data_IF_785679217052
#
_entry.id   IF_785679217052
#
_cell.length_a   1.000
_cell.length_b   1.000
_cell.length_c   1.000
_cell.angle_alpha   90.00
_cell.angle_beta   90.00
_cell.angle_gamma   90.00
#
_symmetry.space_group_name_H-M   'P 1'
#
loop_
_entity.id
_entity.type
_entity.pdbx_description
1 polymer ?
#
# COMPACT_ATOMS: atom_id res chain seq x y z
N UNK A 1 -54.47 -28.03 16.29
CA UNK A 1 -53.37 -27.92 15.47
C UNK A 1 -53.02 -26.40 14.59
N UNK A 2 -53.76 -26.13 13.80
CA UNK A 2 -54.11 -25.14 12.63
C UNK A 2 -53.20 -23.93 13.33
N UNK A 3 -53.18 -23.34 14.88
CA UNK A 3 -52.79 -22.61 15.42
C UNK A 3 -51.58 -22.44 15.72
N UNK A 4 -51.43 -23.78 16.02
CA UNK A 4 -49.87 -23.88 16.60
C UNK A 4 -48.89 -23.95 15.41
N UNK A 5 -49.50 -24.19 14.04
CA UNK A 5 -48.40 -24.29 13.38
C UNK A 5 -48.17 -23.03 12.68
N UNK A 6 -49.49 -22.06 12.67
CA UNK A 6 -48.84 -20.30 12.53
C UNK A 6 -48.25 -19.47 13.23
N UNK A 7 -47.95 -20.39 14.47
CA UNK A 7 -47.02 -19.88 15.54
C UNK A 7 -45.72 -20.12 15.21
N UNK A 8 -45.74 -21.34 14.83
CA UNK A 8 -44.15 -21.72 14.72
C UNK A 8 -43.85 -20.96 13.13
N UNK A 9 -44.91 -20.79 12.34
CA UNK A 9 -44.47 -20.24 10.71
C UNK A 9 -43.95 -18.84 11.09
N UNK A 10 -44.69 -18.10 12.07
CA UNK A 10 -44.46 -16.83 12.23
C UNK A 10 -43.07 -16.70 13.30
N UNK A 11 -43.04 -17.87 14.18
CA UNK A 11 -41.16 -17.71 14.25
C UNK A 11 -39.94 -17.72 13.59
N UNK A 12 -40.52 -18.81 13.15
CA UNK A 12 -39.55 -19.45 11.85
C UNK A 12 -39.39 -17.71 10.87
N UNK A 13 -40.72 -17.38 10.34
CA UNK A 13 -40.07 -16.11 10.25
C UNK A 13 -39.14 -15.01 10.40
N UNK A 14 -39.74 -14.26 11.99
CA UNK A 14 -38.83 -13.57 12.44
C UNK A 14 -37.79 -13.90 12.73
N UNK A 15 -37.47 -15.13 12.98
CA UNK A 15 -35.61 -15.73 13.11
C UNK A 15 -35.32 -15.93 11.85
N UNK A 16 -35.68 -15.91 10.63
CA UNK A 16 -35.26 -15.78 9.60
C UNK A 16 -34.90 -13.99 9.06
N UNK A 17 -35.90 -13.27 9.47
CA UNK A 17 -35.46 -11.79 9.68
C UNK A 17 -34.20 -11.50 10.30
N UNK A 18 -34.02 -11.94 11.31
CA UNK A 18 -33.16 -11.76 12.62
C UNK A 18 -31.59 -12.07 12.17
N UNK A 19 -32.00 -13.33 11.48
CA UNK A 19 -30.54 -14.07 11.30
C UNK A 19 -30.31 -13.99 9.46
N UNK A 20 -31.37 -13.25 9.08
CA UNK A 20 -31.25 -13.15 7.19
C UNK A 20 -30.14 -11.71 7.07
N UNK A 21 -29.94 -11.05 7.67
CA UNK A 21 -29.12 -9.71 7.41
C UNK A 21 -27.55 -9.60 7.60
N UNK A 22 -26.75 -10.91 7.29
CA UNK A 22 -25.41 -10.86 7.02
C UNK A 22 -25.51 -9.73 5.68
N UNK A 23 -25.12 -8.53 6.16
CA UNK A 23 -24.90 -7.24 4.86
C UNK A 23 -23.34 -8.33 4.40
N UNK A 24 -23.15 -8.80 3.92
CA UNK A 24 -22.18 -9.22 3.21
C UNK A 24 -21.51 -7.54 2.53
N UNK A 25 -20.86 -7.15 2.94
CA UNK A 25 -20.38 -5.64 2.33
C UNK A 25 -19.34 -6.21 1.28
N UNK A 26 -20.04 -6.13 0.44
CA UNK A 26 -19.51 -6.29 -1.10
C UNK A 26 -18.40 -4.55 -1.21
N UNK A 27 -17.14 -5.31 -1.11
CA UNK A 27 -15.96 -4.70 -0.78
C UNK A 27 -16.18 -3.67 -2.75
N UNK A 28 -16.49 -2.35 -3.08
CA UNK A 28 -16.26 -2.11 -4.02
C UNK A 28 -15.16 -1.82 -4.22
N UNK A 29 -13.97 -2.90 -5.23
CA UNK A 29 -13.30 -2.64 -6.01
C UNK A 29 -13.20 -2.33 -7.39
N UNK A 30 -12.10 -1.78 -8.41
CA UNK A 30 -12.46 -2.04 -9.63
C UNK A 30 -11.80 -3.54 -9.67
N UNK A 31 -11.70 -4.30 -8.90
CA UNK A 31 -11.14 -6.00 -9.16
C UNK A 31 -12.25 -6.78 -9.47
N UNK A 32 -12.20 -7.70 -9.78
CA UNK A 32 -13.22 -8.58 -10.17
C UNK A 32 -12.52 -9.81 -8.87
N UNK A 33 -13.17 -9.99 -8.16
CA UNK A 33 -13.02 -10.53 -6.76
C UNK A 33 -13.75 -12.04 -6.83
N UNK A 34 -13.42 -13.38 -5.56
CA UNK A 34 -14.29 -14.54 -5.28
C UNK A 34 -14.35 -14.41 -3.40
N UNK A 35 -14.69 -15.11 -3.18
CA UNK A 35 -14.97 -15.22 -1.21
C UNK A 35 -13.64 -16.58 -1.23
N UNK A 36 -12.88 -15.80 -0.30
CA UNK A 36 -11.97 -16.72 0.00
C UNK A 36 -12.80 -17.62 1.44
N UNK A 37 -12.28 -18.55 1.45
CA UNK A 37 -12.83 -19.98 2.52
C UNK A 37 -12.34 -19.28 3.72
N UNK A 38 -13.42 -19.58 4.79
CA UNK A 38 -13.40 -19.06 6.55
C UNK A 38 -11.70 -19.32 6.95
N UNK A 39 -10.88 -20.26 6.96
CA UNK A 39 -9.67 -21.01 6.91
C UNK A 39 -8.75 -20.71 7.02
N UNK A 40 -8.66 -19.86 5.76
CA UNK A 40 -7.99 -19.55 4.64
C UNK A 40 -7.90 -18.16 5.17
N UNK A 41 -8.84 -16.93 5.69
CA UNK A 41 -9.14 -15.98 6.18
C UNK A 41 -8.43 -15.60 7.43
N UNK A 42 -9.14 -16.58 8.19
CA UNK A 42 -8.38 -16.72 9.76
C UNK A 42 -6.69 -16.88 9.57
N UNK A 43 -6.10 -17.65 8.86
CA UNK A 43 -4.68 -18.00 9.03
C UNK A 43 -3.93 -16.77 7.70
N UNK A 44 -4.73 -16.24 6.94
CA UNK A 44 -4.36 -14.58 6.14
C UNK A 44 -4.03 -14.01 7.22
N UNK A 45 -5.40 -13.37 7.88
CA UNK A 45 -5.14 -12.43 8.95
C UNK A 45 -4.04 -12.59 10.25
N UNK A 46 -4.18 -13.86 10.66
CA UNK A 46 -3.13 -14.18 11.64
C UNK A 46 -1.79 -13.38 11.21
N UNK A 47 -1.03 -13.98 9.22
CA UNK A 47 -0.26 -13.60 8.61
C UNK A 47 -0.16 -12.23 9.06
N UNK A 48 -0.97 -11.60 8.18
CA UNK A 48 -0.75 -10.27 7.64
C UNK A 48 -1.09 -9.41 8.97
N UNK A 49 -0.74 -9.97 9.96
CA UNK A 49 -1.04 -9.37 11.44
C UNK A 49 -1.20 -7.66 11.22
N UNK A 50 -2.39 -6.99 11.08
CA UNK A 50 -2.89 -5.54 10.55
C UNK A 50 -2.86 -4.94 12.56
N UNK A 51 -2.03 -3.97 11.91
CA UNK A 51 -2.11 -2.96 13.82
C UNK A 51 -2.16 -1.77 13.27
N UNK A 52 -3.35 -1.03 13.94
CA UNK A 52 -3.30 0.49 14.07
C UNK A 52 -1.88 1.24 15.25
N UNK A 53 -1.60 2.79 14.35
CA UNK A 53 -0.79 3.31 14.70
C UNK A 53 -1.21 4.85 14.96
N UNK A 54 -1.29 5.28 16.00
CA UNK A 54 -1.64 6.13 16.75
C UNK A 54 -0.85 7.64 16.67
N UNK A 55 0.63 7.26 16.25
CA UNK A 55 1.46 8.54 16.28
C UNK A 55 2.29 8.10 15.06
N UNK A 56 2.88 9.57 14.00
CA UNK A 56 3.31 9.16 12.80
C UNK A 56 4.32 8.66 13.12
N UNK A 57 4.31 7.65 11.96
CA UNK A 57 5.77 6.64 12.20
C UNK A 57 6.96 7.57 11.37
N UNK A 58 8.07 7.44 11.40
CA UNK A 58 9.39 8.46 10.67
C UNK A 58 8.59 7.73 8.93
N UNK A 59 8.96 9.18 8.83
CA UNK A 59 8.77 9.39 7.18
C UNK A 59 9.66 7.96 6.52
N UNK A 60 9.13 7.43 5.26
CA UNK A 60 9.98 6.51 4.40
C UNK A 60 9.61 7.01 2.90
N UNK A 61 10.15 6.25 1.91
CA UNK A 61 9.69 6.38 0.23
C UNK A 61 8.66 5.95 0.40
N UNK A 62 7.63 6.47 -0.91
CA UNK A 62 6.34 5.86 -0.82
C UNK A 62 6.07 4.72 -2.12
N UNK A 63 5.57 4.27 -1.60
CA UNK A 63 5.55 2.38 -2.67
C UNK A 63 4.16 2.98 -3.44
N UNK A 64 3.40 3.28 -2.54
CA UNK A 64 1.80 3.55 -3.43
C UNK A 64 1.21 4.54 -2.65
N UNK A 65 -0.15 5.17 -3.15
CA UNK A 65 -1.17 6.51 -2.43
C UNK A 65 -2.33 6.21 -2.94
N UNK A 66 -3.38 6.70 -2.37
CA UNK A 66 -4.82 6.98 -2.29
C UNK A 66 -5.05 7.78 -1.93
N UNK A 67 -6.35 8.61 -2.82
CA UNK A 67 -7.14 9.52 -2.05
C UNK A 67 -8.31 9.59 -2.05
N UNK A 68 -9.09 10.03 -1.41
CA UNK A 68 -10.75 9.63 -1.31
C UNK A 68 -11.35 10.82 -2.01
N UNK A 69 -12.75 10.87 -2.22
CA UNK A 69 -13.70 12.24 -2.50
C UNK A 69 -13.67 13.39 -1.61
N UNK A 70 -13.22 13.31 -0.80
CA UNK A 70 -13.19 14.20 0.30
C UNK A 70 -11.66 14.49 0.54
N UNK A 71 -10.60 13.88 -0.08
CA UNK A 71 -9.13 14.57 -0.05
C UNK A 71 -8.53 14.11 0.98
N UNK A 72 -8.80 13.06 1.50
CA UNK A 72 -8.19 11.78 2.81
C UNK A 72 -7.07 11.42 1.80
N UNK A 73 -5.79 11.38 2.24
CA UNK A 73 -4.71 10.79 1.68
C UNK A 73 -4.35 9.80 2.23
N UNK A 74 -4.19 8.36 1.66
CA UNK A 74 -3.44 7.31 2.13
C UNK A 74 -2.24 7.53 1.41
N UNK A 75 -1.05 6.80 2.36
CA UNK A 75 0.74 7.05 1.34
C UNK A 75 1.11 5.44 2.29
N UNK A 76 1.18 4.74 1.65
CA UNK A 76 1.58 3.36 1.81
C UNK A 76 3.08 3.33 1.13
N UNK A 77 3.93 2.89 2.35
CA UNK A 77 5.73 2.77 2.53
C UNK A 77 6.04 1.57 2.98
N UNK A 78 7.83 1.45 2.82
CA UNK A 78 7.85 0.14 2.91
C UNK A 78 8.31 0.53 4.74
N UNK A 79 8.47 -0.32 5.50
CA UNK A 79 9.52 -0.11 6.66
C UNK A 79 10.61 -1.50 6.58
N UNK A 80 11.43 -1.75 6.99
CA UNK A 80 12.51 -2.54 7.03
C UNK A 80 12.10 -3.61 7.95
N UNK A 81 10.89 -4.39 8.24
CA UNK A 81 10.13 -5.14 8.86
C UNK A 81 8.59 -5.35 8.29
N UNK A 82 8.06 -4.36 8.55
CA UNK A 82 6.48 -4.38 8.16
C UNK A 82 5.97 -3.46 7.15
N UNK A 83 5.15 -3.54 6.08
CA UNK A 83 4.40 -2.20 5.44
C UNK A 83 3.95 -1.44 6.59
N UNK A 84 3.49 0.05 5.97
CA UNK A 84 3.05 0.78 6.82
C UNK A 84 2.17 1.61 5.73
N UNK A 85 1.06 1.90 6.41
CA UNK A 85 0.32 3.01 5.54
C UNK A 85 -0.26 4.14 6.49
N UNK A 86 -0.21 5.11 6.18
CA UNK A 86 -0.33 6.49 7.19
C UNK A 86 -1.50 7.20 6.49
N UNK A 87 -2.61 7.66 7.14
CA UNK A 87 -3.69 8.52 6.58
C UNK A 87 -3.40 9.82 6.70
N UNK A 88 -3.62 10.91 5.75
CA UNK A 88 -3.53 11.98 6.33
C UNK A 88 -4.75 12.85 6.01
N UNK A 89 -5.28 13.88 6.75
CA UNK A 89 -5.78 15.06 5.96
C UNK A 89 -5.85 15.55 4.66
N UNK A 90 -6.60 15.90 4.18
CA UNK A 90 -5.75 17.01 2.61
C UNK A 90 -5.06 18.38 2.83
N UNK A 91 -4.80 18.44 4.26
CA UNK A 91 -3.50 19.83 4.20
C UNK A 91 -2.44 19.24 4.54
N UNK A 92 -2.36 17.71 4.62
CA UNK A 92 -1.14 17.29 4.81
C UNK A 92 -0.91 16.64 6.38
N UNK A 93 -2.06 16.60 7.56
CA UNK A 93 -1.99 16.52 9.08
C UNK A 93 -2.49 14.86 9.24
N UNK A 94 -0.87 13.78 9.79
CA UNK A 94 -1.51 12.43 10.26
C UNK A 94 -2.82 12.44 11.01
N UNK A 95 -3.59 11.27 10.57
CA UNK A 95 -4.63 11.16 11.45
C UNK A 95 -4.01 9.86 12.19
N UNK A 96 -3.84 8.72 11.51
CA UNK A 96 -3.58 7.41 11.90
C UNK A 96 -2.69 6.75 10.84
N UNK A 97 -2.21 5.62 11.13
CA UNK A 97 -2.14 4.54 10.13
C UNK A 97 -2.27 3.16 10.72
N UNK A 98 -1.55 2.39 9.79
CA UNK A 98 -1.43 0.74 9.76
C UNK A 98 -0.03 -0.09 9.81
N UNK A 99 0.52 -1.02 10.91
CA UNK A 99 1.36 -1.57 10.17
C UNK A 99 1.28 -3.15 9.90
N UNK A 100 1.59 -3.55 9.01
CA UNK A 100 1.19 -5.40 8.75
C UNK A 100 2.19 -6.00 8.18
N UNK A 101 2.38 -6.98 7.67
CA UNK A 101 3.57 -8.12 7.21
C UNK A 101 2.89 -8.10 5.63
N UNK A 102 3.92 -8.04 4.82
CA UNK A 102 3.44 -8.48 3.51
C UNK A 102 4.81 -9.21 3.10
N UNK A 103 4.39 -10.27 2.34
CA UNK A 103 5.93 -10.43 1.63
C UNK A 103 5.65 -10.01 -0.14
N UNK A 104 6.04 -9.27 -0.76
CA UNK A 104 5.92 -8.32 -1.59
C UNK A 104 5.89 -7.16 -1.41
N UNK A 105 5.00 -6.89 -2.96
CA UNK A 105 4.84 -5.12 -3.21
C UNK A 105 3.06 -5.31 -2.41
N UNK A 106 2.53 -3.88 -2.27
CA UNK A 106 1.19 -3.89 -1.69
C UNK A 106 1.09 -2.77 -2.44
N UNK A 107 -0.70 -2.54 -3.07
CA UNK A 107 -1.38 -1.24 -3.59
C UNK A 107 -2.32 -1.21 -1.94
N UNK A 108 -2.76 0.30 -2.29
CA UNK A 108 -3.89 0.94 -1.46
C UNK A 108 -4.91 1.76 -2.35
N UNK A 109 -6.24 1.42 -1.66
CA UNK A 109 -7.40 2.49 -2.80
C UNK A 109 -7.92 2.75 -1.24
N UNK A 110 -9.05 3.39 -2.00
CA UNK A 110 -10.55 3.81 -0.98
C UNK A 110 -11.69 3.69 -1.75
N UNK A 111 -12.45 2.80 -0.83
CA UNK A 111 -13.93 2.72 -1.15
C UNK A 111 -14.46 3.57 -0.06
N UNK A 112 -14.91 4.93 -0.28
CA UNK A 112 -15.38 5.66 0.45
C UNK A 112 -14.56 6.13 1.14
N UNK A 113 -14.78 5.80 2.68
CA UNK A 113 -13.98 6.29 4.12
C UNK A 113 -13.13 4.86 4.37
N UNK A 114 -13.41 3.50 3.71
CA UNK A 114 -12.74 2.56 4.22
C UNK A 114 -11.75 2.13 2.88
N UNK A 115 -10.33 2.14 3.64
CA UNK A 115 -9.11 1.61 2.81
C UNK A 115 -9.25 0.02 2.58
N UNK A 116 -8.95 -0.47 1.28
CA UNK A 116 -8.68 -1.46 1.01
C UNK A 116 -6.87 -1.72 0.62
N UNK A 117 -6.35 -2.47 1.22
CA UNK A 117 -5.00 -3.05 1.15
C UNK A 117 -5.08 -3.83 0.28
N UNK A 118 -4.32 -4.11 -1.02
CA UNK A 118 -4.12 -5.27 -1.89
C UNK A 118 -2.80 -5.66 -1.62
N UNK A 119 -3.02 -7.23 -1.63
CA UNK A 119 -1.49 -7.70 -1.69
C UNK A 119 -0.64 -8.57 -2.79
N UNK A 120 -0.02 -7.88 -3.60
CA UNK A 120 0.25 -8.24 -5.16
C UNK A 120 0.22 -9.76 -5.31
N UNK A 121 1.13 -10.41 -4.15
CA UNK A 121 1.62 -11.81 -4.48
C UNK A 121 0.69 -12.54 -4.06
N UNK A 122 -0.42 -12.26 -3.01
CA UNK A 122 -1.12 -13.25 -2.60
C UNK A 122 -2.20 -12.88 -3.27
N UNK A 123 -2.45 -11.96 -4.32
CA UNK A 123 -4.60 -11.48 -4.95
C UNK A 123 -5.36 -11.59 -3.79
N UNK A 124 -5.22 -10.86 -2.95
CA UNK A 124 -6.10 -10.26 -1.75
C UNK A 124 -5.95 -9.01 -1.69
N UNK A 125 -7.37 -8.72 -1.46
CA UNK A 125 -7.84 -7.76 -1.15
C UNK A 125 -8.68 -7.15 0.61
N UNK A 126 -8.04 -6.61 1.98
CA UNK A 126 -8.79 -6.71 2.71
C UNK A 126 -8.84 -4.96 3.08
N UNK A 127 -10.56 -5.30 2.96
CA UNK A 127 -10.73 -3.63 3.93
C UNK A 127 -10.80 -2.99 5.14
N UNK A 128 -9.90 -2.34 5.38
CA UNK A 128 -10.09 -2.04 7.18
C UNK A 128 -10.36 -0.10 7.14
N UNK A 129 -11.33 -0.51 8.04
CA UNK A 129 -11.54 0.90 8.40
C UNK A 129 -10.97 1.73 9.41
N UNK A 130 -11.00 2.72 9.65
CA UNK A 130 -9.95 3.89 10.46
C UNK A 130 -10.12 3.99 11.67
N UNK A 131 -11.02 2.51 12.54
CA UNK A 131 -10.76 1.89 13.48
C UNK A 131 -9.50 0.67 13.56
N UNK A 132 -9.33 0.42 12.66
CA UNK A 132 -8.20 -0.46 12.26
C UNK A 132 -9.11 -2.09 12.64
N UNK A 133 -10.47 -2.32 12.18
CA UNK A 133 -11.42 -3.26 11.94
C UNK A 133 -10.65 -3.51 10.49
N UNK A 134 -11.44 -5.30 10.05
CA UNK A 134 -11.18 -5.34 9.62
C UNK A 134 -12.26 -5.94 8.74
N UNK A 135 -13.09 -5.32 7.61
CA UNK A 135 -14.71 -5.63 7.41
C UNK A 135 -14.88 -6.55 6.34
N UNK A 136 -13.85 -6.67 5.67
CA UNK A 136 -13.65 -7.71 4.42
C UNK A 136 -12.86 -8.08 3.89
N UNK A 137 -12.49 -9.75 3.34
CA UNK A 137 -11.30 -10.20 2.89
C UNK A 137 -11.85 -10.54 1.78
N UNK A 138 -11.41 -10.41 0.26
CA UNK A 138 -11.76 -10.76 -1.19
C UNK A 138 -10.31 -11.38 -1.32
N UNK A 139 -10.30 -12.53 -2.37
CA UNK A 139 -9.48 -13.50 -3.56
C UNK A 139 -9.00 -12.53 -4.59
N UNK A 140 -8.38 -11.47 -5.57
CA UNK A 140 -8.25 -10.95 -6.69
C UNK A 140 -8.23 -12.20 -7.93
N UNK A 141 -8.88 -12.12 -8.50
CA UNK A 141 -9.10 -13.16 -9.64
C UNK A 141 -7.79 -12.55 -10.44
N UNK A 142 -7.31 -13.66 -11.22
CA UNK A 142 -6.22 -13.63 -11.92
C UNK A 142 -6.91 -13.27 -13.95
N UNK A 143 -7.14 -12.24 -13.94
CA UNK A 143 -7.84 -12.00 -15.09
C UNK A 143 -6.82 -10.94 -15.70
N UNK A 144 -6.85 -10.98 -17.34
CA UNK A 144 -6.59 -9.86 -17.99
C UNK A 144 -7.12 -7.79 -17.83
N UNK A 145 -7.84 -7.79 -17.31
CA UNK A 145 -8.77 -6.55 -16.64
C UNK A 145 -8.55 -6.05 -15.36
N UNK A 146 -7.86 -7.36 -14.33
CA UNK A 146 -7.36 -7.29 -13.11
C UNK A 146 -5.63 -6.75 -13.34
N UNK A 147 -4.94 -7.68 -13.84
CA UNK A 147 -3.86 -7.55 -14.13
C UNK A 147 -3.33 -6.02 -14.99
N UNK A 148 -4.47 -5.25 -15.78
CA UNK A 148 -4.56 -3.61 -16.83
C UNK A 148 -4.72 -2.88 -15.39
N UNK A 149 -5.85 -3.03 -14.18
CA UNK A 149 -6.33 -2.11 -13.53
C UNK A 149 -5.40 -1.69 -12.28
N UNK A 150 -4.39 -3.37 -11.74
CA UNK A 150 -3.16 -2.93 -10.90
C UNK A 150 -2.15 -1.65 -11.66
N UNK A 151 -1.92 -1.58 -12.57
CA UNK A 151 -0.78 -0.62 -13.03
C UNK A 151 -1.72 0.90 -13.26
N UNK A 152 -2.86 0.96 -14.02
CA UNK A 152 -3.40 1.93 -14.65
C UNK A 152 -4.01 2.88 -13.17
N UNK A 153 -4.59 2.29 -12.35
CA UNK A 153 -5.58 2.67 -10.85
C UNK A 153 -4.45 2.54 -9.64
N UNK A 154 -3.85 1.13 -9.74
CA UNK A 154 -3.72 0.80 -7.98
C UNK A 154 -2.07 1.60 -7.79
N UNK A 155 -1.25 1.22 -8.84
CA UNK A 155 -0.26 1.80 -9.14
C UNK A 155 0.19 3.07 -9.87
N UNK A 156 -0.73 3.87 -10.48
CA UNK A 156 -1.05 4.57 -10.47
C UNK A 156 0.11 6.17 -9.76
N UNK A 157 0.91 6.53 -10.24
CA UNK A 157 1.64 7.92 -9.89
C UNK A 157 0.88 9.07 -10.03
N UNK A 158 -0.53 9.14 -10.79
CA UNK A 158 -1.24 9.97 -10.90
C UNK A 158 -2.68 10.00 -10.45
N UNK A 159 -3.60 10.85 -9.61
CA UNK A 159 -4.75 10.75 -9.31
C UNK A 159 -5.46 12.10 -9.33
N UNK A 160 -6.64 12.52 -9.59
CA UNK A 160 -7.47 13.81 -10.08
C UNK A 160 -8.69 13.32 -9.30
N UNK A 161 -9.18 14.33 -8.02
CA UNK A 161 -10.11 14.47 -7.68
C UNK A 161 -10.54 15.63 -7.41
N UNK A 162 -11.41 16.00 -8.19
CA UNK A 162 -12.48 17.39 -9.05
C UNK A 162 -11.42 18.29 -9.50
N UNK A 163 -11.01 19.36 -8.97
CA UNK A 163 -9.92 19.95 -9.59
C UNK A 163 -8.67 19.95 -9.09
N UNK A 164 -8.52 18.67 -8.26
CA UNK A 164 -6.77 18.28 -7.15
C UNK A 164 -6.38 17.21 -8.34
N UNK A 165 -5.36 17.56 -8.66
CA UNK A 165 -4.41 16.73 -9.33
C UNK A 165 -3.28 16.52 -7.85
N UNK A 166 -3.07 14.79 -7.57
CA UNK A 166 -1.70 14.21 -7.18
C UNK A 166 -1.01 13.75 -7.80
N UNK A 167 0.27 13.88 -7.61
CA UNK A 167 1.16 13.26 -8.38
C UNK A 167 2.14 12.97 -6.86
N UNK A 168 2.94 11.79 -7.66
CA UNK A 168 4.54 11.42 -6.94
C UNK A 168 4.93 11.58 -7.74
N UNK A 169 6.16 12.10 -7.39
CA UNK A 169 7.74 12.59 -7.70
C UNK A 169 8.79 12.62 -6.98
N UNK A 170 10.08 11.90 -7.50
CA UNK A 170 11.34 11.37 -7.33
C UNK A 170 12.04 13.02 -7.42
N UNK A 171 13.00 13.41 -7.15
CA UNK A 171 13.78 14.32 -7.09
C UNK A 171 15.01 14.63 -6.78
N UNK A 172 16.27 13.38 -7.24
CA UNK A 172 17.44 12.87 -6.91
C UNK A 172 17.75 12.97 -8.77
N UNK A 173 17.52 14.29 -9.35
CA UNK A 173 18.05 14.37 -10.62
C UNK A 173 18.47 13.43 -11.41
N UNK A 174 19.38 13.25 -11.77
CA UNK A 174 20.51 12.21 -12.58
C UNK A 174 20.04 10.92 -12.04
N UNK A 175 20.38 11.07 -10.69
CA UNK A 175 20.25 9.60 -10.44
C UNK A 175 18.53 8.71 -10.33
N UNK A 176 17.81 9.67 -10.65
CA UNK A 176 16.13 9.11 -10.71
C UNK A 176 15.87 7.47 -11.52
N UNK A 177 17.08 7.29 -12.49
CA UNK A 177 16.84 6.25 -13.01
C UNK A 177 16.82 4.94 -12.33
N UNK A 178 17.23 4.90 -10.81
CA UNK A 178 17.68 3.81 -10.05
C UNK A 178 16.87 4.27 -9.09
N UNK A 179 15.38 5.08 -8.85
CA UNK A 179 14.46 5.22 -7.60
C UNK A 179 13.37 3.84 -8.10
N UNK A 180 13.55 3.37 -7.29
CA UNK A 180 12.63 1.93 -7.07
C UNK A 180 11.26 2.72 -6.57
N UNK A 181 11.12 3.40 -5.44
CA UNK A 181 10.12 4.15 -5.09
C UNK A 181 9.97 5.42 -5.29
N UNK A 182 9.02 6.52 -4.08
CA UNK A 182 8.86 8.07 -4.74
C UNK A 182 9.05 8.93 -3.39
N UNK A 183 9.99 9.87 -3.61
CA UNK A 183 10.41 10.37 -2.63
C UNK A 183 8.90 11.77 -2.44
N UNK A 184 8.16 11.88 -2.50
CA UNK A 184 7.54 12.78 -2.69
C UNK A 184 6.02 13.03 -3.16
N UNK A 185 4.87 13.52 -2.49
CA UNK A 185 3.64 13.83 -2.96
C UNK A 185 3.46 15.18 -2.91
N UNK A 186 3.09 15.46 -4.33
CA UNK A 186 2.94 16.57 -4.72
C UNK A 186 1.28 16.80 -4.77
N UNK A 187 0.36 18.00 -4.89
CA UNK A 187 -0.90 18.78 -4.99
C UNK A 187 -0.47 19.88 -6.04
N UNK A 188 -1.10 19.63 -7.32
CA UNK A 188 -1.71 20.97 -7.64
C UNK A 188 -3.48 21.32 -7.72
N UNK A 189 -3.35 22.27 -7.49
CA UNK A 189 -4.60 22.95 -7.53
C UNK A 189 -4.81 23.52 -8.57
N UNK A 190 -6.56 23.80 -8.95
CA UNK A 190 -6.90 24.21 -9.95
C UNK A 190 -6.68 25.61 -10.62
N UNK A 191 -5.90 26.51 -10.35
CA UNK A 191 -4.77 27.68 -10.63
C UNK A 191 -3.30 26.93 -11.21
N UNK A 192 -2.94 25.60 -11.15
CA UNK A 192 -1.72 25.02 -11.39
C UNK A 192 -0.82 25.28 -10.03
N UNK A 193 -1.01 25.96 -8.80
CA UNK A 193 -0.04 26.35 -7.71
C UNK A 193 0.11 24.25 -7.17
N UNK A 194 1.29 24.17 -6.77
CA UNK A 194 2.07 23.17 -6.77
C UNK A 194 2.37 23.50 -5.00
N UNK A 195 2.30 21.94 -4.24
CA UNK A 195 2.46 22.24 -2.96
C UNK A 195 2.78 20.70 -2.40
N UNK A 196 3.81 20.92 -1.45
CA UNK A 196 4.28 19.11 -1.18
C UNK A 196 3.68 18.77 -0.24
N UNK A 197 3.07 17.79 -0.14
CA UNK A 197 2.32 16.82 0.99
C UNK A 197 3.30 16.50 2.31
N UNK A 198 4.05 15.37 0.83
CA UNK A 198 4.65 14.34 1.85
C UNK A 198 6.08 14.68 0.96
N UNK A 199 7.21 14.71 2.11
CA UNK A 199 8.80 14.53 1.92
C UNK A 199 9.62 14.05 2.62
N UNK A 200 10.64 13.54 1.78
CA UNK A 200 11.47 12.64 2.75
C UNK A 200 12.85 12.61 1.59
N UNK A 201 12.82 13.64 0.38
CA UNK A 201 14.12 13.52 -0.18
C UNK A 201 15.33 13.74 0.52
N UNK A 202 15.36 14.06 1.49
CA UNK A 202 16.54 14.72 1.57
C UNK A 202 17.16 12.82 2.36
N UNK A 203 16.76 12.29 2.72
CA UNK A 203 16.32 10.81 3.76
C UNK A 203 16.66 9.94 2.84
N UNK A 204 16.58 9.77 1.45
CA UNK A 204 16.58 8.72 0.46
C UNK A 204 17.64 9.28 -0.59
N UNK A 205 17.72 10.46 -0.83
CA UNK A 205 19.45 11.16 -0.99
C UNK A 205 20.43 10.58 -0.18
N UNK A 206 20.23 10.76 0.72
CA UNK A 206 21.67 10.64 1.79
C UNK A 206 21.70 8.94 2.18
N UNK A 207 21.06 8.29 1.93
CA UNK A 207 21.26 6.70 1.71
C UNK A 207 21.47 6.34 0.33
N UNK A 208 21.24 6.69 -0.44
CA UNK A 208 21.59 6.71 -1.71
C UNK A 208 22.60 6.72 -1.92
N UNK A 209 23.46 7.68 -1.86
CA UNK A 209 24.89 8.80 -1.49
C UNK A 209 25.85 7.74 -1.37
N UNK A 210 25.45 7.21 -0.07
CA UNK A 210 26.23 5.96 1.20
C UNK A 210 26.54 4.60 0.22
N UNK A 211 25.13 4.23 -0.23
CA UNK A 211 24.93 3.34 -1.19
C UNK A 211 25.99 2.94 -1.88
N UNK A 212 25.70 4.33 -2.72
CA UNK A 212 26.74 4.48 -4.20
C UNK A 212 28.22 4.75 -3.94
N UNK A 213 28.58 5.34 -2.60
CA UNK A 213 30.06 5.43 -2.24
C UNK A 213 30.43 4.19 -1.94
N UNK A 214 30.02 3.46 -1.12
CA UNK A 214 29.86 2.11 -0.78
C UNK A 214 30.34 1.13 -1.92
N UNK A 215 29.95 1.41 -2.81
CA UNK A 215 30.24 0.43 -3.39
C UNK A 215 31.03 0.69 -4.86
N UNK A 216 31.52 2.03 -4.50
CA UNK A 216 32.58 2.89 -5.82
C UNK A 216 33.93 2.44 -4.53
N UNK A 217 33.87 2.48 -3.57
CA UNK A 217 35.25 2.23 -2.95
C UNK A 217 35.68 0.95 -2.86
N UNK A 218 34.59 -0.10 -3.09
CA UNK A 218 34.90 -1.65 -3.09
C UNK A 218 35.29 -1.63 -4.42
N UNK A 219 34.73 -1.34 -5.50
CA UNK A 219 35.60 -1.56 -6.96
C UNK A 219 36.92 -0.84 -6.80
N UNK A 220 37.65 0.02 -6.44
CA UNK A 220 38.29 1.10 -6.24
C UNK A 220 39.54 -0.48 -5.77
N UNK A 221 38.87 -0.93 -4.12
CA UNK A 221 39.32 -1.55 -3.43
C UNK A 221 40.10 -2.71 -4.06
N UNK A 222 39.38 -3.59 -5.16
CA UNK A 222 38.79 -4.70 -6.10
C UNK A 222 40.09 -4.55 -7.35
N UNK A 223 40.03 -3.55 -7.79
CA UNK A 223 40.98 -3.01 -8.75
C UNK A 223 42.01 -2.60 -8.09
N UNK A 224 42.07 -2.23 -7.31
CA UNK A 224 43.65 -1.89 -6.59
C UNK A 224 44.58 -3.28 -6.29
N UNK A 225 43.72 -4.27 -5.36
CA UNK A 225 44.12 -5.38 -5.33
C UNK A 225 44.71 -6.49 -6.74
N UNK A 226 43.93 -6.06 -7.50
CA UNK A 226 44.06 -6.85 -8.70
C UNK A 226 45.37 -6.16 -9.88
N UNK A 227 45.70 -4.92 -9.77
CA UNK A 227 46.94 -4.24 -10.19
C UNK A 227 48.12 -4.93 -8.83
N UNK A 228 47.40 -4.77 -7.73
CA UNK A 228 48.68 -5.34 -6.56
C UNK A 228 49.49 -6.71 -7.18
N UNK A 229 48.11 -7.61 -7.44
CA UNK A 229 48.50 -9.19 -7.93
C UNK A 229 49.55 -8.98 -9.30
N UNK A 230 49.10 -8.63 -10.13
CA UNK A 230 49.61 -8.05 -11.49
C UNK A 230 51.40 -7.53 -11.34
N UNK A 231 51.25 -6.95 -10.60
CA UNK A 231 52.75 -6.15 -10.41
C UNK A 231 53.39 -7.13 -9.43
N UNK A 232 52.70 -7.77 -8.53
CA UNK A 232 53.64 -8.60 -7.65
C UNK A 232 54.10 -10.21 -8.53
N UNK A 233 52.82 -10.71 -9.68
CA UNK A 233 53.92 -11.75 -10.77
C UNK A 233 54.70 -11.09 -11.55
N UNK A 234 54.62 -9.82 -11.99
CA UNK A 234 55.90 -9.38 -13.05
C UNK A 234 57.15 -9.24 -12.15
N UNK A 235 57.48 -9.03 -10.89
CA UNK A 235 58.03 -8.99 -10.18
C UNK A 235 59.16 -10.47 -10.18
N UNK A 236 58.42 -11.40 -10.00
CA UNK A 236 58.30 -12.83 -9.87
C UNK A 236 58.95 -13.58 -10.85
N UNK A 237 58.73 -12.79 -12.27
CA UNK A 237 58.96 -13.21 -13.41
C UNK A 237 60.52 -12.63 -13.51
#
# INVERSE_FOLDING_TARGET
MKLIRHIFTIILTLLLLVFGGVEVLAMNTGFSTESLPEDDMNTLLKNVNISMLTDEPPKKTIECFAVNEDGVIAIGCNSSENKVVCIYTSDGVFQYGYSFKCSGNFGIEFDKSVLNIYLVRSDIAIAVNSVGEVESILKIQNTSENNSYWNDCVFSTRRKIGDTEYFLKNDMGILNVFASSYSQLIITNKYGEESIIYDVNSAQFSNMVVVVGGVIVFICLVVAVVIWQFIKLKRNA
#
